data_IF_548004059281
#
_entry.id   IF_548004059281
#
_cell.length_a   1.000
_cell.length_b   1.000
_cell.length_c   1.000
_cell.angle_alpha   90.00
_cell.angle_beta   90.00
_cell.angle_gamma   90.00
#
_symmetry.space_group_name_H-M   'P 1'
#
loop_
_entity.id
_entity.type
_entity.pdbx_description
1 polymer ?
#
# COMPACT_ATOMS: atom_id res chain seq x y z
N UNK A 1 -6.14 -16.77 -29.81
CA UNK A 1 -6.24 -16.41 -28.72
C UNK A 1 -5.64 -15.08 -27.87
N UNK A 2 -6.50 -13.97 -28.40
CA UNK A 2 -6.39 -12.50 -28.49
C UNK A 2 -6.63 -12.68 -26.73
N UNK A 3 -5.40 -12.06 -25.91
CA UNK A 3 -5.75 -11.49 -24.47
C UNK A 3 -6.58 -10.43 -24.77
N UNK A 4 -7.77 -10.34 -24.24
CA UNK A 4 -8.60 -8.97 -24.19
C UNK A 4 -8.09 -8.23 -23.37
N UNK A 5 -8.12 -6.90 -23.54
CA UNK A 5 -7.26 -5.74 -22.85
C UNK A 5 -7.82 -5.45 -21.47
N UNK A 6 -8.94 -5.50 -21.51
CA UNK A 6 -9.68 -5.64 -20.30
C UNK A 6 -9.39 -6.38 -19.19
N UNK A 7 -8.27 -7.32 -19.35
CA UNK A 7 -7.76 -8.07 -17.81
C UNK A 7 -6.53 -7.39 -17.31
N UNK A 8 -6.18 -6.91 -18.03
CA UNK A 8 -5.01 -5.67 -17.60
C UNK A 8 -5.43 -4.69 -17.21
N UNK A 9 -6.49 -4.26 -17.51
CA UNK A 9 -6.67 -3.00 -16.78
C UNK A 9 -7.27 -2.82 -15.25
N UNK A 10 -8.35 -3.86 -14.94
CA UNK A 10 -8.66 -4.42 -13.77
C UNK A 10 -7.46 -5.01 -12.91
N UNK A 11 -6.42 -5.55 -13.33
CA UNK A 11 -5.26 -6.19 -12.70
C UNK A 11 -4.41 -4.74 -12.16
N UNK A 12 -3.89 -4.03 -12.84
CA UNK A 12 -3.57 -2.56 -12.39
C UNK A 12 -4.59 -1.65 -11.60
N UNK A 13 -6.00 -1.66 -12.04
CA UNK A 13 -6.75 -1.05 -10.53
C UNK A 13 -6.60 -1.79 -9.14
N UNK A 14 -6.46 -2.97 -9.61
CA UNK A 14 -6.36 -4.15 -8.68
C UNK A 14 -5.12 -3.30 -7.40
N UNK A 15 -3.57 -3.71 -8.55
CA UNK A 15 -2.69 -3.73 -8.10
C UNK A 15 -2.61 -1.53 -7.01
N UNK A 16 -2.89 -1.05 -7.48
CA UNK A 16 -2.96 0.22 -6.99
C UNK A 16 -3.96 0.66 -5.99
N UNK A 17 -5.26 -0.25 -5.84
CA UNK A 17 -5.85 -0.15 -4.64
C UNK A 17 -5.20 -0.85 -3.68
N UNK A 18 -4.73 -1.87 -3.60
CA UNK A 18 -3.70 -2.71 -2.92
C UNK A 18 -2.41 -2.52 -2.23
N UNK A 19 -1.99 -1.06 -3.35
CA UNK A 19 -0.89 0.06 -2.43
C UNK A 19 -1.62 1.05 -1.75
N UNK A 20 -2.61 1.33 -2.03
CA UNK A 20 -3.35 2.32 -0.74
C UNK A 20 -4.07 1.86 -0.25
N UNK A 21 -4.45 0.76 0.09
CA UNK A 21 -4.37 -0.14 1.67
C UNK A 21 -3.28 -0.29 2.33
N UNK A 22 -2.34 -1.08 1.37
CA UNK A 22 -0.85 -0.69 2.17
C UNK A 22 0.04 0.28 2.99
N UNK A 23 -0.58 1.46 2.10
CA UNK A 23 -0.21 2.81 2.84
C UNK A 23 -1.45 3.45 4.01
N UNK A 24 -2.44 3.20 4.19
CA UNK A 24 -3.36 3.37 4.78
C UNK A 24 -2.88 2.23 6.03
N UNK A 25 -2.60 0.72 5.86
CA UNK A 25 -2.06 -0.06 7.24
C UNK A 25 -1.00 0.68 7.87
N UNK A 26 0.15 1.07 6.67
CA UNK A 26 1.08 1.51 7.15
C UNK A 26 0.72 3.39 8.46
N UNK A 27 -0.11 3.84 7.88
CA UNK A 27 -0.69 4.79 8.86
C UNK A 27 -1.11 4.65 10.28
N UNK A 28 -2.16 3.68 9.82
CA UNK A 28 -2.73 3.01 11.13
C UNK A 28 -2.05 1.97 12.11
N UNK A 29 -1.00 1.82 11.66
CA UNK A 29 -0.03 0.99 12.53
C UNK A 29 0.57 1.95 13.35
N UNK A 30 0.85 3.40 12.62
CA UNK A 30 1.92 4.46 13.24
C UNK A 30 1.35 4.94 14.35
N UNK A 31 -0.16 5.20 14.10
CA UNK A 31 -1.27 5.63 15.14
C UNK A 31 -1.62 4.66 16.39
N UNK A 32 -1.64 3.69 15.82
CA UNK A 32 -1.67 2.17 16.96
C UNK A 32 -0.58 2.57 18.20
N UNK A 33 0.80 2.70 17.30
CA UNK A 33 1.80 2.70 18.05
C UNK A 33 2.07 3.68 18.98
N UNK A 34 1.42 5.39 18.37
CA UNK A 34 1.32 6.38 19.58
C UNK A 34 0.58 6.82 20.46
N UNK A 35 -0.53 5.40 20.65
CA UNK A 35 -1.97 5.13 20.80
C UNK A 35 -1.58 4.42 22.54
N UNK A 36 -0.32 3.57 22.11
CA UNK A 36 -0.68 2.58 22.75
C UNK A 36 -0.17 3.49 24.46
N UNK A 37 -0.61 3.04 25.81
CA UNK A 37 -0.40 3.61 26.80
C UNK A 37 0.70 2.56 27.70
N UNK A 38 1.78 2.42 27.27
CA UNK A 38 2.85 1.45 27.77
C UNK A 38 2.38 -0.10 27.95
N UNK A 39 2.10 -0.24 27.27
CA UNK A 39 1.76 -1.56 27.24
C UNK A 39 2.82 -2.42 25.82
N UNK A 40 3.64 -3.10 26.66
CA UNK A 40 4.78 -3.35 25.58
C UNK A 40 4.68 -4.42 24.78
N UNK A 41 3.22 -5.30 25.17
CA UNK A 41 3.00 -6.33 23.68
C UNK A 41 2.22 -5.36 23.17
N UNK A 42 1.50 -4.54 22.85
CA UNK A 42 0.53 -3.42 21.80
C UNK A 42 1.81 -2.77 21.51
N UNK A 43 2.52 -2.18 21.87
CA UNK A 43 4.11 -1.62 21.11
C UNK A 43 4.51 -2.28 20.24
N UNK A 44 5.24 -3.65 20.60
CA UNK A 44 5.66 -4.95 19.89
C UNK A 44 4.70 -5.37 18.42
N UNK A 45 3.34 -5.42 18.90
CA UNK A 45 1.86 -5.51 17.75
C UNK A 45 2.27 -4.34 16.87
N UNK A 46 2.27 -3.20 17.24
CA UNK A 46 2.01 -2.12 16.20
C UNK A 46 2.95 -1.95 15.44
N UNK A 47 4.82 -2.07 15.89
CA UNK A 47 5.76 -1.91 15.37
C UNK A 47 5.83 -3.38 14.00
N UNK A 48 5.05 -4.21 14.85
CA UNK A 48 5.80 -5.69 13.69
C UNK A 48 4.63 -5.56 12.65
N UNK A 49 3.13 -5.12 12.76
CA UNK A 49 2.41 -4.94 11.80
C UNK A 49 2.83 -3.76 10.71
N UNK A 50 3.35 -2.62 11.24
CA UNK A 50 3.85 -1.19 10.45
C UNK A 50 5.05 -2.09 9.46
N UNK A 51 5.71 -2.78 10.00
CA UNK A 51 7.09 -3.86 9.33
C UNK A 51 6.64 -4.11 8.15
N UNK A 52 5.39 -5.33 8.68
CA UNK A 52 4.32 -6.17 7.71
C UNK A 52 4.01 -4.96 6.55
N UNK A 53 3.43 -4.19 6.45
CA UNK A 53 3.21 -3.80 5.58
C UNK A 53 3.54 -2.69 4.86
N UNK A 54 5.10 -1.89 5.38
CA UNK A 54 6.02 -1.77 4.79
C UNK A 54 6.72 -2.60 3.81
N UNK A 55 7.02 -3.63 4.21
CA UNK A 55 7.09 -4.94 3.64
C UNK A 55 6.11 -5.32 1.94
N UNK A 56 5.28 -5.07 2.47
CA UNK A 56 3.67 -5.81 1.40
C UNK A 56 3.98 -4.15 0.48
N UNK A 57 3.90 -2.91 0.87
CA UNK A 57 4.05 -2.05 0.21
C UNK A 57 4.85 -1.98 -1.13
N UNK A 58 6.23 -2.33 -0.01
CA UNK A 58 7.76 -2.43 -1.29
C UNK A 58 7.43 -3.59 -2.10
N UNK A 59 6.68 -4.39 -1.62
CA UNK A 59 6.40 -5.82 -2.85
C UNK A 59 5.25 -4.99 -3.72
N UNK A 60 4.50 -4.56 -3.46
CA UNK A 60 3.39 -4.29 -4.15
C UNK A 60 3.96 -2.95 -5.42
N UNK A 61 5.16 -2.34 -5.08
CA UNK A 61 6.09 -1.17 -5.78
C UNK A 61 6.69 -2.07 -6.52
N UNK A 62 7.13 -2.90 -6.59
CA UNK A 62 8.15 -3.95 -7.41
C UNK A 62 7.10 -4.13 -8.19
N UNK A 63 6.38 -4.82 -8.35
CA UNK A 63 5.02 -5.45 -9.37
C UNK A 63 4.61 -4.61 -9.93
N UNK A 64 4.13 -3.24 -9.44
CA UNK A 64 3.93 -2.32 -10.38
C UNK A 64 5.28 -2.09 -11.52
N UNK A 65 6.32 -1.66 -10.98
CA UNK A 65 7.67 -1.01 -12.03
C UNK A 65 7.26 -2.43 -12.47
N UNK A 66 7.63 -3.78 -12.64
CA UNK A 66 7.76 -4.52 -13.15
C UNK A 66 6.21 -4.55 -14.32
N UNK A 67 5.32 -4.33 -14.32
CA UNK A 67 4.35 -3.81 -14.90
C UNK A 67 4.03 -3.25 -15.71
N UNK A 68 5.35 -2.20 -15.96
CA UNK A 68 5.71 -0.64 -16.81
C UNK A 68 4.68 0.32 -16.23
N UNK A 69 4.20 0.21 -15.01
CA UNK A 69 3.40 0.99 -13.84
C UNK A 69 4.20 2.15 -13.76
N UNK A 70 4.38 3.72 -14.02
CA UNK A 70 4.55 4.44 -13.52
C UNK A 70 4.24 5.30 -12.38
N UNK A 71 4.12 5.32 -11.10
CA UNK A 71 3.64 5.84 -10.19
C UNK A 71 4.33 7.18 -9.94
N UNK A 72 4.22 7.91 -11.06
CA UNK A 72 4.78 9.23 -11.10
C UNK A 72 4.18 9.75 -9.74
N UNK A 73 4.94 10.95 -9.06
CA UNK A 73 4.60 11.31 -7.93
C UNK A 73 3.44 12.48 -8.28
N UNK A 74 3.07 12.53 -9.81
CA UNK A 74 1.98 12.93 -9.79
C UNK A 74 0.09 12.41 -9.74
N UNK A 75 0.96 10.98 -10.28
CA UNK A 75 -0.30 10.06 -10.03
C UNK A 75 -0.62 9.73 -8.40
N UNK A 76 0.76 9.71 -7.67
CA UNK A 76 0.78 9.31 -6.46
C UNK A 76 0.13 10.46 -5.79
N UNK A 77 0.08 11.83 -5.88
CA UNK A 77 -0.43 12.90 -5.45
C UNK A 77 -2.15 12.88 -5.49
N UNK A 78 -2.30 13.19 -7.11
CA UNK A 78 -4.32 13.10 -7.61
C UNK A 78 -4.46 12.36 -6.91
N UNK A 79 -4.22 11.27 -6.50
CA UNK A 79 -4.88 10.36 -5.37
C UNK A 79 -4.78 10.46 -4.39
N UNK A 80 -4.12 11.43 -3.64
CA UNK A 80 -4.09 11.68 -2.31
C UNK A 80 -5.28 12.77 -2.52
N UNK A 81 -5.43 13.79 -2.67
CA UNK A 81 -6.00 15.03 -3.04
C UNK A 81 -7.06 14.72 -3.68
N UNK A 82 -7.87 13.48 -4.17
CA UNK A 82 -9.04 13.68 -4.68
C UNK A 82 -9.87 12.55 -3.42
N UNK A 83 -9.88 12.44 -2.25
CA UNK A 83 -10.12 12.43 -1.00
C UNK A 83 -11.03 13.47 -0.42
#
# INVERSE_FOLDING_TARGET
MEKSPDSNQDSKKYLLQEIDRARLEITISENAFQWVQNDPVAIDLAITRKKAAVEHFNFLIIQAKQMGISLDKKDLISRVLKN
#
